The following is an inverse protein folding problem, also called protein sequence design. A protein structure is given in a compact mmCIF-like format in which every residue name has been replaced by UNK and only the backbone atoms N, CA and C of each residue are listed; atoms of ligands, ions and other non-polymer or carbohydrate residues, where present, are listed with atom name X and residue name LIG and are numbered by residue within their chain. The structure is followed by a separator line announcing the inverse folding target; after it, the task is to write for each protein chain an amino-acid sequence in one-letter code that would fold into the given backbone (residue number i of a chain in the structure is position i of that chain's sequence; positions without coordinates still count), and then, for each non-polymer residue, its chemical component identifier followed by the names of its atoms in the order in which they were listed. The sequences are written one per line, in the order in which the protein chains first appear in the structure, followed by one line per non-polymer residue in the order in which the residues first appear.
data_IF_054884711935
#
_entry.id   IF_054884711935
#
_cell.length_a   1.000
_cell.length_b   1.000
_cell.length_c   1.000
_cell.angle_alpha   90.00
_cell.angle_beta   90.00
_cell.angle_gamma   90.00
#
_symmetry.space_group_name_H-M   'P 1'
#
loop_
_entity.id
_entity.type
_entity.pdbx_description
1 polymer ?
#
# COMPACT_ATOMS: atom_id res chain seq x y z
N UNK A 1 20.06 -4.85 -16.56
CA UNK A 1 20.42 -4.79 -15.26
C UNK A 1 21.72 -4.47 -15.03
N UNK A 2 23.07 -4.43 -15.60
CA UNK A 2 23.87 -4.17 -14.92
C UNK A 2 24.62 -2.36 -15.91
N UNK A 3 23.84 -2.46 -17.00
CA UNK A 3 23.66 -0.61 -17.21
C UNK A 3 22.99 -0.11 -16.26
N UNK A 4 22.15 -0.44 -15.53
CA UNK A 4 21.01 0.67 -14.56
C UNK A 4 21.91 0.32 -12.95
N UNK A 5 22.70 -0.62 -12.45
CA UNK A 5 23.86 -0.84 -11.26
C UNK A 5 25.04 0.49 -11.70
N UNK A 6 25.33 0.34 -12.82
CA UNK A 6 26.70 1.13 -13.45
C UNK A 6 26.20 2.56 -13.72
N UNK A 7 24.94 2.93 -13.70
CA UNK A 7 24.66 4.61 -13.47
C UNK A 7 24.39 5.08 -12.48
N UNK A 8 23.64 3.35 -11.12
CA UNK A 8 23.87 4.44 -9.97
C UNK A 8 24.68 4.04 -8.66
N UNK A 9 25.92 3.54 -9.71
CA UNK A 9 27.41 3.97 -8.50
C UNK A 9 27.12 2.47 -7.60
N UNK A 10 26.06 1.90 -7.72
CA UNK A 10 25.88 0.84 -6.76
C UNK A 10 26.26 -0.92 -7.26
N UNK A 11 27.07 -1.39 -6.60
CA UNK A 11 27.73 -2.91 -6.86
C UNK A 11 26.08 -3.77 -6.43
N UNK A 12 26.40 -4.71 -7.32
CA UNK A 12 25.49 -6.07 -7.48
C UNK A 12 24.98 -6.36 -5.86
N UNK A 13 25.50 -6.58 -5.03
CA UNK A 13 25.63 -6.83 -3.71
C UNK A 13 25.06 -5.81 -2.54
N UNK A 14 25.06 -4.74 -2.90
CA UNK A 14 24.43 -3.70 -2.57
C UNK A 14 23.22 -3.33 -2.66
N UNK A 15 22.87 -3.67 -3.90
CA UNK A 15 21.54 -3.49 -4.66
C UNK A 15 20.72 -4.64 -4.18
N UNK A 16 21.27 -6.01 -4.15
CA UNK A 16 20.70 -7.52 -3.48
C UNK A 16 20.20 -7.33 -2.07
N UNK A 17 21.40 -6.85 -1.59
CA UNK A 17 21.01 -6.92 -0.07
C UNK A 17 19.84 -5.23 0.13
N UNK A 18 20.01 -3.86 -1.05
CA UNK A 18 18.69 -3.15 -0.67
C UNK A 18 17.45 -3.50 -0.54
N UNK A 19 17.28 -4.37 -2.23
CA UNK A 19 16.02 -5.36 -1.89
C UNK A 19 15.67 -6.03 -1.26
N UNK A 20 16.41 -6.82 -0.83
CA UNK A 20 15.56 -7.68 0.50
C UNK A 20 15.18 -7.08 1.95
N UNK A 21 16.36 -5.74 2.16
CA UNK A 21 15.49 -5.14 3.38
C UNK A 21 14.74 -3.96 2.83
N UNK A 22 14.15 -3.81 1.65
CA UNK A 22 12.96 -3.65 1.41
C UNK A 22 12.06 -4.32 1.10
N UNK A 23 12.33 -5.61 0.79
CA UNK A 23 10.77 -6.69 0.62
C UNK A 23 10.37 -6.82 2.28
N UNK A 24 11.36 -7.04 3.28
CA UNK A 24 11.29 -7.66 4.41
C UNK A 24 10.67 -6.27 5.34
N UNK A 25 10.65 -5.12 4.90
CA UNK A 25 9.85 -3.82 5.70
C UNK A 25 8.63 -4.30 5.20
N UNK A 26 8.74 -4.74 3.41
CA UNK A 26 6.86 -4.30 2.75
C UNK A 26 6.43 -5.47 3.17
N UNK A 27 7.01 -6.56 3.41
CA UNK A 27 5.97 -7.71 4.28
C UNK A 27 5.80 -7.46 5.50
N UNK A 28 6.40 -7.08 6.30
CA UNK A 28 6.06 -6.55 8.00
C UNK A 28 5.05 -5.72 7.43
N UNK A 29 5.15 -4.50 6.68
CA UNK A 29 3.97 -3.72 6.69
C UNK A 29 2.59 -4.38 6.22
N UNK A 30 2.83 -5.11 5.46
CA UNK A 30 1.09 -5.64 4.71
C UNK A 30 1.13 -6.90 6.13
N UNK A 31 1.09 -7.46 6.24
CA UNK A 31 1.16 -8.16 7.92
C UNK A 31 0.89 -7.35 9.44
N UNK A 32 0.91 -6.34 9.34
CA UNK A 32 0.48 -5.23 10.52
C UNK A 32 -0.72 -5.00 10.07
N UNK A 33 -1.02 -4.99 9.01
CA UNK A 33 -2.23 -4.14 7.91
C UNK A 33 -3.01 -5.53 7.61
N UNK A 34 -2.49 -6.46 7.94
CA UNK A 34 -3.45 -7.70 7.72
C UNK A 34 -4.08 -8.03 9.17
N UNK A 35 -3.12 -8.03 10.14
CA UNK A 35 -3.82 -8.04 11.70
C UNK A 35 -4.43 -7.08 11.95
N UNK A 36 -4.34 -5.56 11.89
CA UNK A 36 -5.50 -4.09 11.84
C UNK A 36 -6.56 -4.43 11.11
N UNK A 37 -6.17 -4.89 10.01
CA UNK A 37 -8.06 -5.27 9.33
C UNK A 37 -8.83 -6.13 9.68
N UNK A 38 -8.33 -7.26 10.68
CA UNK A 38 -9.06 -8.22 11.58
C UNK A 38 -9.46 -7.75 12.54
N UNK A 39 -8.98 -6.66 13.00
CA UNK A 39 -9.09 -6.23 14.56
C UNK A 39 -9.75 -4.89 14.12
N UNK A 40 -9.77 -4.31 13.32
CA UNK A 40 -10.83 -2.89 13.09
C UNK A 40 -12.40 -3.87 12.35
N UNK A 41 -12.29 -5.30 12.12
CA UNK A 41 -13.70 -5.68 11.09
C UNK A 41 -13.96 -5.59 10.02
N UNK A 42 -12.83 -5.30 8.81
CA UNK A 42 -12.55 -4.44 7.71
C UNK A 42 -13.62 -5.57 6.93
N UNK A 43 -14.73 -5.30 6.73
CA UNK A 43 -15.17 -6.20 5.75
C UNK A 43 -14.87 -5.35 4.09
N UNK A 44 -14.94 -6.19 3.17
CA UNK A 44 -15.01 -5.99 1.47
C UNK A 44 -16.37 -6.05 1.06
N UNK A 45 -17.08 -5.15 0.25
CA UNK A 45 -18.63 -5.19 -0.55
C UNK A 45 -17.96 -5.08 -1.61
N UNK A 46 -19.33 -5.48 -2.55
CA UNK A 46 -19.18 -4.95 -4.02
C UNK A 46 -18.98 -3.90 -4.42
N UNK A 47 -19.92 -2.89 -3.26
CA UNK A 47 -19.70 -1.25 -3.88
C UNK A 47 -18.53 -0.84 -3.74
N UNK A 48 -17.63 -1.08 -2.73
CA UNK A 48 -15.64 -0.91 -2.77
C UNK A 48 -15.47 -1.49 -3.85
N UNK A 49 -15.81 -2.31 -4.92
CA UNK A 49 -14.66 -2.84 -5.88
C UNK A 49 -15.44 -1.54 -6.88
N UNK A 50 -16.59 -1.32 -7.05
CA UNK A 50 -17.10 -0.47 -7.79
C UNK A 50 -16.80 0.95 -7.50
N UNK A 51 -16.31 1.24 -6.77
CA UNK A 51 -15.70 2.80 -5.99
C UNK A 51 -14.36 2.46 -6.48
N UNK A 52 -13.80 1.46 -7.05
CA UNK A 52 -11.97 1.44 -6.89
C UNK A 52 -12.32 1.70 -8.69
N UNK A 53 -12.87 0.96 -9.12
CA UNK A 53 -12.46 0.33 -10.84
C UNK A 53 -13.44 1.63 -11.38
N UNK A 54 -14.52 2.72 -10.80
CA UNK A 54 -15.11 3.87 -11.10
C UNK A 54 -14.17 5.02 -11.64
N UNK A 55 -12.61 5.74 -11.50
CA UNK A 55 -11.73 6.52 -11.91
C UNK A 55 -11.09 5.58 -12.75
N UNK A 56 -10.83 4.18 -12.97
CA UNK A 56 -10.20 3.76 -14.54
C UNK A 56 -11.55 3.65 -15.03
N UNK A 57 -12.44 2.92 -15.07
CA UNK A 57 -13.37 3.02 -15.97
C UNK A 57 -13.41 5.06 -16.79
N UNK A 58 -13.44 5.91 -15.99
CA UNK A 58 -13.10 7.07 -16.61
C UNK A 58 -12.24 7.18 -17.76
N UNK A 59 -10.87 6.88 -17.19
CA UNK A 59 -9.54 6.91 -17.39
C UNK A 59 -9.61 6.41 -19.10
N UNK A 60 -10.00 5.12 -18.88
CA UNK A 60 -10.09 4.20 -19.66
C UNK A 60 -11.20 4.71 -21.09
N UNK A 61 -11.75 5.43 -21.03
CA UNK A 61 -13.19 5.51 -21.36
C UNK A 61 -13.89 3.89 -21.84
N UNK A 62 -13.93 3.14 -20.61
CA UNK A 62 -14.90 2.15 -20.93
C UNK A 62 -15.86 2.12 -19.28
N UNK A 63 -17.06 0.92 -19.86
CA UNK A 63 -17.55 0.78 -18.52
C UNK A 63 -17.13 0.04 -17.23
N UNK A 64 -17.39 0.73 -16.15
CA UNK A 64 -17.18 -0.15 -14.90
C UNK A 64 -18.06 -2.23 -14.95
N UNK A 65 -18.65 -2.03 -15.18
CA UNK A 65 -19.24 -3.07 -15.11
C UNK A 65 -17.94 -4.10 -15.99
N UNK A 66 -17.59 -3.96 -17.46
CA UNK A 66 -16.93 -4.08 -18.30
C UNK A 66 -15.32 -4.79 -17.16
N UNK A 67 -15.23 -3.89 -16.84
CA UNK A 67 -13.68 -3.60 -16.14
C UNK A 67 -14.10 -5.23 -14.65
N UNK A 68 -15.41 -4.70 -13.98
CA UNK A 68 -15.77 -5.73 -12.69
C UNK A 68 -15.79 -6.92 -13.48
N UNK A 69 -16.96 -7.45 -14.31
CA UNK A 69 -16.82 -8.66 -15.00
C UNK A 69 -15.55 -9.15 -15.18
N UNK A 70 -14.07 -8.61 -16.11
CA UNK A 70 -12.67 -8.93 -16.03
C UNK A 70 -12.30 -9.29 -14.73
N UNK A 71 -12.41 -8.82 -13.91
CA UNK A 71 -11.70 -9.44 -12.59
C UNK A 71 -12.51 -9.97 -12.03
N UNK A 72 -13.60 -9.97 -11.90
CA UNK A 72 -14.33 -11.32 -11.04
C UNK A 72 -14.32 -12.51 -11.77
N UNK A 73 -13.62 -12.86 -13.12
CA UNK A 73 -13.59 -13.89 -13.94
C UNK A 73 -11.98 -14.79 -13.34
N UNK A 74 -11.28 -13.25 -12.69
CA UNK A 74 -9.72 -14.18 -12.46
C UNK A 74 -9.87 -14.17 -10.67
N UNK A 75 -9.78 -14.99 -10.04
CA UNK A 75 -9.56 -14.84 -8.55
C UNK A 75 -8.14 -14.72 -8.11
N UNK A 76 -6.90 -14.68 -8.79
CA UNK A 76 -5.75 -13.52 -8.67
C UNK A 76 -6.02 -12.09 -8.82
N UNK A 77 -6.80 -12.24 -9.77
CA UNK A 77 -7.23 -9.92 -9.93
C UNK A 77 -8.17 -9.94 -8.34
N UNK A 78 -9.34 -10.50 -8.17
CA UNK A 78 -10.30 -10.71 -7.06
C UNK A 78 -9.85 -10.35 -5.85
N UNK A 79 -8.51 -11.18 -6.01
CA UNK A 79 -7.56 -10.99 -4.32
C UNK A 79 -6.90 -9.88 -4.63
N UNK A 80 -6.19 -9.67 -5.27
CA UNK A 80 -5.34 -8.44 -5.17
C UNK A 80 -6.24 -7.08 -5.11
N UNK A 81 -7.20 -6.97 -6.25
CA UNK A 81 -8.08 -5.60 -5.73
C UNK A 81 -8.82 -5.72 -4.30
N UNK A 82 -9.06 -6.86 -3.57
CA UNK A 82 -9.91 -7.16 -2.33
C UNK A 82 -8.86 -6.55 -1.32
N UNK A 83 -7.25 -7.08 -1.59
CA UNK A 83 -6.16 -7.22 -0.54
C UNK A 83 -5.96 -4.75 -0.59
N UNK A 84 -6.00 -4.99 -2.07
CA UNK A 84 -6.10 -2.99 -2.10
C UNK A 84 -7.16 -2.23 -1.65
N UNK A 85 -8.38 -2.69 -1.94
CA UNK A 85 -9.25 -2.16 -0.51
C UNK A 85 -9.33 -2.32 0.99
N UNK A 86 -9.24 -3.68 1.02
CA UNK A 86 -8.66 -4.04 3.03
C UNK A 86 -7.49 -3.07 3.51
N UNK A 87 -6.74 -2.88 2.61
CA UNK A 87 -5.91 -2.44 3.18
C UNK A 87 -5.79 -0.05 3.36
N UNK A 88 -6.34 -0.25 1.94
CA UNK A 88 -6.83 1.43 2.33
C UNK A 88 -7.89 1.77 3.31
N UNK A 89 -8.94 0.69 3.33
CA UNK A 89 -9.69 0.95 4.27
C UNK A 89 -9.57 0.86 6.02
N UNK A 90 -8.47 0.23 5.95
CA UNK A 90 -8.09 -0.48 7.54
C UNK A 90 -7.05 0.65 7.43
N UNK A 91 -6.03 1.36 6.46
CA UNK A 91 -5.22 2.45 6.66
C UNK A 91 -6.10 4.03 7.16
N UNK A 92 -7.51 3.87 6.55
CA UNK A 92 -8.65 4.68 7.04
C UNK A 92 -9.20 4.52 8.11
N UNK A 93 -9.55 3.45 8.89
CA UNK A 93 -9.81 3.02 10.24
C UNK A 93 -8.86 3.33 11.13
N UNK A 94 -7.62 3.27 10.95
CA UNK A 94 -6.42 4.08 11.46
C UNK A 94 -6.50 5.23 11.69
N UNK A 95 -6.13 5.85 10.38
CA UNK A 95 -6.17 7.39 10.69
C UNK A 95 -7.33 8.04 11.56
N UNK A 96 -8.28 7.63 11.49
CA UNK A 96 -9.52 7.92 12.59
C UNK A 96 -9.56 7.76 13.81
N UNK A 97 -8.28 6.47 14.35
CA UNK A 97 -8.04 6.49 15.77
C UNK A 97 -6.64 7.28 16.41
N UNK A 98 -5.80 8.14 15.04
CA UNK A 98 -4.79 8.29 15.59
C UNK A 98 -4.83 9.90 16.30
N UNK A 99 -3.99 10.53 16.97
CA UNK A 99 -3.89 12.28 17.18
C UNK A 99 -2.84 12.72 15.90
N UNK A 100 -3.69 13.16 15.00
CA UNK A 100 -3.69 14.15 13.66
C UNK A 100 -3.05 15.85 14.62
N UNK A 101 -1.76 15.74 14.67
CA UNK A 101 -1.04 17.15 14.66
C UNK A 101 -1.02 17.99 13.45
N UNK A 102 -1.29 18.95 13.47
CA UNK A 102 -1.38 20.17 12.38
C UNK A 102 -0.29 21.14 12.28
N UNK A 103 0.63 20.98 11.72
CA UNK A 103 1.62 22.11 11.47
C UNK A 103 1.95 23.01 10.23
N UNK A 104 2.07 24.17 10.52
CA UNK A 104 2.16 25.22 9.38
C UNK A 104 3.53 24.93 8.46
N UNK A 105 4.42 24.25 8.95
CA UNK A 105 5.41 23.72 8.26
C UNK A 105 6.03 22.12 8.86
N UNK A 106 6.45 21.75 7.89
CA UNK A 106 6.75 20.39 8.35
C UNK A 106 8.31 21.09 8.20
N UNK A 107 8.98 21.25 9.65
CA UNK A 107 10.08 21.26 9.76
C UNK A 107 10.54 19.67 9.71
N UNK A 108 11.78 19.09 9.08
CA UNK A 108 12.28 17.98 9.78
C UNK A 108 12.27 17.21 11.19
N UNK A 109 11.83 16.64 11.35
CA UNK A 109 11.94 16.10 12.87
C UNK A 109 13.27 15.53 12.79
N UNK A 110 13.98 16.14 13.81
CA UNK A 110 15.31 15.61 14.54
C UNK A 110 15.34 14.39 14.54
N UNK A 111 16.35 13.76 13.90
CA UNK A 111 16.85 12.40 14.41
C UNK A 111 17.55 12.93 15.68
N UNK A 112 18.18 11.81 16.47
CA UNK A 112 18.72 11.49 17.75
C UNK A 112 17.75 12.91 18.91
N UNK A 113 17.63 12.32 20.43
CA UNK A 113 17.90 11.27 21.28
C UNK A 113 16.92 10.75 22.13
N UNK A 114 16.67 9.83 22.40
CA UNK A 114 16.54 9.41 23.67
C UNK A 114 17.06 7.36 24.26
N UNK A 115 18.49 7.26 23.73
CA UNK A 115 18.63 6.33 25.04
C UNK A 115 19.29 7.06 25.83
N UNK A 116 19.03 6.83 27.24
CA UNK A 116 19.81 7.44 28.20
C UNK A 116 19.72 8.19 28.92
N UNK A 117 18.57 8.11 29.79
CA UNK A 117 19.11 8.24 31.41
C UNK A 117 17.86 7.23 32.06
#
# INVERSE_FOLDING_TARGET
MDDVLAESGMTQEEYDNRVKEQAEKTVRQYLVLDALSEDFEVSIEKADFESEVAPLATAYNVSSDNILKAIFKDQNRVMEMGNRIRYKKTTKALLEKIKINEVDKLTPAKAEEEKAE
#
